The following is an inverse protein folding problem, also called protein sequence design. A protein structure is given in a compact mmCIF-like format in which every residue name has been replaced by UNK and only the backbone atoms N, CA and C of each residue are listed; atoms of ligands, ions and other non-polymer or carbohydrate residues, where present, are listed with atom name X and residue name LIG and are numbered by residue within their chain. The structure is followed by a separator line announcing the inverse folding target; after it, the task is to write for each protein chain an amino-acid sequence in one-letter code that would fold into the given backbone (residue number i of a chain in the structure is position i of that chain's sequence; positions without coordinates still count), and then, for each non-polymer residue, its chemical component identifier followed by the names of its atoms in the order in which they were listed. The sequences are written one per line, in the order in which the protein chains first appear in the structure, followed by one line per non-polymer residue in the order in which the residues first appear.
data_IF_316056621619
#
_entry.id   IF_316056621619
#
_cell.length_a   1.000
_cell.length_b   1.000
_cell.length_c   1.000
_cell.angle_alpha   90.00
_cell.angle_beta   90.00
_cell.angle_gamma   90.00
#
_symmetry.space_group_name_H-M   'P 1'
#
loop_
_entity.id
_entity.type
_entity.pdbx_description
1 polymer ?
#
# COMPACT_ATOMS: atom_id res chain seq x y z
N UNK A 1 -13.81 -13.04 3.83
CA UNK A 1 -14.83 -12.03 3.02
C UNK A 1 -14.23 -11.85 1.70
N UNK A 2 -15.16 -11.26 0.64
CA UNK A 2 -15.12 -10.50 -0.63
C UNK A 2 -14.73 -8.75 -0.44
N UNK A 3 -13.78 -8.70 -1.08
CA UNK A 3 -13.41 -7.41 -1.62
C UNK A 3 -13.38 -7.22 -2.82
N UNK A 4 -13.51 -5.68 -3.45
CA UNK A 4 -13.76 -5.16 -4.40
C UNK A 4 -13.13 -3.87 -4.91
N UNK A 5 -12.77 -3.51 -5.44
CA UNK A 5 -11.99 -1.96 -6.74
C UNK A 5 -11.79 -2.25 -7.93
N UNK A 6 -11.01 -1.46 -8.27
CA UNK A 6 -10.76 -0.90 -10.17
C UNK A 6 -9.76 -1.75 -10.64
N UNK A 7 -9.71 -2.25 -11.79
CA UNK A 7 -8.82 -3.02 -12.07
C UNK A 7 -7.44 -1.75 -12.30
N UNK A 8 -6.52 -2.41 -12.75
CA UNK A 8 -5.36 -2.22 -13.38
C UNK A 8 -4.82 -1.45 -11.90
N UNK A 9 -4.65 -2.69 -10.57
CA UNK A 9 -4.23 -1.55 -9.20
C UNK A 9 -2.77 -0.92 -9.01
N UNK A 10 -2.61 0.29 -8.49
CA UNK A 10 -1.49 0.76 -8.04
C UNK A 10 -1.31 1.29 -6.91
N UNK A 11 -0.30 1.78 -6.21
CA UNK A 11 -0.03 1.97 -4.59
C UNK A 11 -1.00 1.70 -3.61
N UNK A 12 -2.04 2.49 -3.23
CA UNK A 12 -3.26 2.34 -2.69
C UNK A 12 -4.19 1.10 -2.82
N UNK A 13 -4.37 0.63 -4.29
CA UNK A 13 -5.13 -0.75 -4.81
C UNK A 13 -4.26 -1.70 -4.23
N UNK A 14 -2.93 -1.86 -4.29
CA UNK A 14 -2.12 -2.93 -3.22
C UNK A 14 -1.72 -2.92 -2.32
N UNK A 15 -1.38 -1.81 -1.49
CA UNK A 15 -1.41 -1.49 -0.12
C UNK A 15 -2.63 -1.75 0.48
N UNK A 16 -4.14 -1.64 0.53
CA UNK A 16 -5.06 -1.90 0.62
C UNK A 16 -5.23 -3.25 1.02
N UNK A 17 -5.04 -4.04 -0.09
CA UNK A 17 -5.22 -5.53 -0.01
C UNK A 17 -4.01 -6.21 0.44
N UNK A 18 -2.99 -5.56 0.92
CA UNK A 18 -1.96 -5.92 1.72
C UNK A 18 -2.51 -5.81 3.29
N UNK A 19 -3.03 -4.78 3.49
CA UNK A 19 -3.32 -4.52 5.20
C UNK A 19 -4.50 -5.56 5.48
N UNK A 20 -5.13 -5.50 4.20
CA UNK A 20 -6.78 -6.10 4.60
C UNK A 20 -5.89 -8.17 5.02
N UNK A 21 -5.40 -8.35 4.19
CA UNK A 21 -4.82 -9.67 4.49
C UNK A 21 -4.12 -9.97 5.72
N UNK A 22 -2.90 -9.18 5.51
CA UNK A 22 -2.53 -9.25 7.10
C UNK A 22 -2.79 -9.00 8.63
N UNK A 23 -4.00 -7.85 8.44
CA UNK A 23 -4.56 -7.69 9.61
C UNK A 23 -5.96 -7.51 10.00
N UNK A 24 -6.57 -7.87 8.77
CA UNK A 24 -8.09 -7.88 9.10
C UNK A 24 -8.94 -8.83 8.67
N UNK A 25 -8.49 -9.63 7.66
CA UNK A 25 -9.06 -10.68 6.82
C UNK A 25 -7.93 -11.63 6.10
N UNK A 26 -7.50 -12.94 6.69
CA UNK A 26 -6.41 -13.60 6.33
C UNK A 26 -6.98 -14.10 5.12
N UNK A 27 -8.34 -14.57 5.05
CA UNK A 27 -9.15 -15.42 4.26
C UNK A 27 -9.78 -14.45 3.13
N UNK A 28 -8.96 -13.17 2.68
CA UNK A 28 -9.63 -12.17 2.03
C UNK A 28 -9.58 -12.16 0.38
N UNK A 29 -10.81 -12.47 -0.45
CA UNK A 29 -11.12 -12.81 -2.12
C UNK A 29 -11.29 -11.24 -2.32
N UNK A 30 -9.87 -10.60 -3.45
CA UNK A 30 -10.43 -9.36 -3.89
C UNK A 30 -10.62 -9.81 -5.29
N UNK A 31 -11.85 -8.46 -5.71
CA UNK A 31 -12.16 -8.25 -6.97
C UNK A 31 -11.84 -7.65 -7.84
N UNK A 32 -11.10 -7.23 -9.15
CA UNK A 32 -10.48 -6.24 -9.68
C UNK A 32 -10.95 -6.24 -10.65
N UNK A 33 -12.22 -4.82 -11.39
CA UNK A 33 -13.34 -4.62 -12.09
C UNK A 33 -13.36 -3.65 -12.66
N UNK A 34 -13.68 -2.94 -13.96
CA UNK A 34 -14.03 -1.79 -14.60
C UNK A 34 -14.65 -0.74 -13.51
N UNK A 35 -13.89 0.57 -13.10
CA UNK A 35 -14.40 1.33 -12.13
C UNK A 35 -16.14 1.66 -12.46
N UNK A 36 -16.91 1.67 -13.62
CA UNK A 36 -18.33 1.79 -14.28
C UNK A 36 -18.87 0.47 -13.24
N UNK A 37 -18.28 -0.26 -13.07
CA UNK A 37 -19.26 -1.79 -12.36
C UNK A 37 -18.74 -2.13 -11.11
N UNK A 38 -18.03 -1.51 -10.46
CA UNK A 38 -17.27 -1.62 -8.76
C UNK A 38 -19.03 -1.95 -8.20
N UNK A 39 -19.59 -0.53 -8.04
CA UNK A 39 -20.56 -0.73 -7.34
C UNK A 39 -22.18 -1.60 -7.24
N UNK A 40 -22.40 -1.71 -9.01
CA UNK A 40 -23.44 -2.60 -9.43
C UNK A 40 -22.73 -4.51 -8.88
N UNK A 41 -21.47 -4.87 -9.12
CA UNK A 41 -20.39 -6.03 -8.78
C UNK A 41 -20.81 -6.19 -6.93
N UNK A 42 -20.07 -4.92 -5.97
CA UNK A 42 -20.26 -4.92 -5.15
C UNK A 42 -21.91 -5.38 -4.22
N UNK A 43 -22.96 -4.82 -4.67
CA UNK A 43 -24.32 -4.97 -4.54
C UNK A 43 -24.97 -6.10 -4.79
N UNK A 44 -24.39 -6.95 -6.27
CA UNK A 44 -24.47 -8.32 -6.53
C UNK A 44 -23.90 -9.59 -5.63
N UNK A 45 -22.54 -9.28 -5.28
CA UNK A 45 -21.70 -10.21 -4.85
C UNK A 45 -21.82 -10.04 -3.21
N UNK A 46 -22.03 -8.76 -2.55
CA UNK A 46 -21.70 -8.51 -1.14
C UNK A 46 -20.32 -8.21 -0.76
N UNK A 47 -19.74 -7.75 -1.99
CA UNK A 47 -18.31 -7.89 -1.84
C UNK A 47 -17.97 -5.90 -1.30
N UNK A 48 -16.72 -5.77 -0.11
CA UNK A 48 -16.70 -4.76 0.31
C UNK A 48 -15.58 -3.55 -0.68
N UNK A 49 -16.71 -2.58 -0.80
CA UNK A 49 -15.75 -1.58 -2.29
C UNK A 49 -14.90 -0.94 -1.21
N UNK A 50 -13.49 -1.11 -2.00
CA UNK A 50 -12.58 0.22 -1.15
C UNK A 50 -11.90 1.34 -2.80
N UNK A 51 -11.47 1.93 -2.42
CA UNK A 51 -10.68 3.01 -3.14
C UNK A 51 -11.45 3.35 -4.67
N UNK A 52 -12.41 3.75 -4.48
CA UNK A 52 -13.48 4.35 -5.69
C UNK A 52 -14.18 5.30 -4.55
N UNK A 53 -14.71 6.55 -5.23
CA UNK A 53 -15.39 7.04 -5.39
C UNK A 53 -17.18 6.90 -4.56
N UNK A 54 -17.40 7.94 -3.41
CA UNK A 54 -18.70 7.05 -2.69
C UNK A 54 -19.21 5.65 -2.22
N UNK A 55 -17.72 5.52 -1.76
CA UNK A 55 -17.55 4.46 -0.13
C UNK A 55 -16.93 4.73 0.67
N UNK A 56 -17.12 4.51 2.08
CA UNK A 56 -16.71 4.80 3.06
C UNK A 56 -15.08 4.56 2.94
N UNK A 57 -14.82 3.75 2.12
CA UNK A 57 -13.24 3.07 2.71
C UNK A 57 -12.16 3.58 1.42
N UNK A 58 -12.62 4.97 1.35
CA UNK A 58 -12.31 5.83 -0.08
C UNK A 58 -11.12 7.34 0.83
N UNK A 59 -10.85 7.62 -0.07
CA UNK A 59 -9.95 9.22 -0.22
C UNK A 59 -10.73 10.26 0.89
N UNK A 60 -10.25 10.71 1.62
CA UNK A 60 -10.98 11.73 2.56
C UNK A 60 -10.16 13.04 2.59
N UNK A 61 -10.57 14.05 2.05
CA UNK A 61 -9.38 15.03 2.26
C UNK A 61 -8.05 14.74 1.97
N UNK A 62 -6.72 15.30 2.69
CA UNK A 62 -5.97 14.68 2.04
C UNK A 62 -5.22 12.76 2.39
N UNK A 63 -6.01 12.67 2.95
CA UNK A 63 -6.01 10.74 3.73
C UNK A 63 -6.37 10.27 2.30
N UNK A 64 -5.82 8.83 2.08
CA UNK A 64 -5.90 7.79 1.28
C UNK A 64 -6.88 6.92 1.47
N UNK A 65 -7.26 5.56 0.72
CA UNK A 65 -8.28 4.58 1.21
C UNK A 65 -7.28 3.69 2.23
N UNK A 66 -5.87 3.59 2.56
CA UNK A 66 -5.04 2.85 3.55
C UNK A 66 -5.60 3.46 4.76
N UNK A 67 -5.41 4.92 4.86
CA UNK A 67 -5.32 5.63 5.74
C UNK A 67 -7.37 5.14 6.54
N UNK A 68 -7.94 5.46 5.76
CA UNK A 68 -9.26 4.71 6.17
C UNK A 68 -9.43 3.52 6.66
N UNK A 69 -8.73 2.67 5.98
CA UNK A 69 -8.53 1.43 6.10
C UNK A 69 -8.36 0.83 7.82
N UNK A 70 -7.21 1.60 8.02
CA UNK A 70 -6.48 2.16 9.55
C UNK A 70 -7.27 2.80 10.73
N UNK A 71 -7.62 3.99 10.37
CA UNK A 71 -8.98 4.50 11.83
C UNK A 71 -10.26 3.47 11.50
N UNK A 72 -10.57 2.74 10.40
CA UNK A 72 -11.97 2.12 10.54
C UNK A 72 -11.71 0.65 11.53
N UNK A 73 -10.27 0.67 11.60
CA UNK A 73 -10.66 -0.95 11.97
C UNK A 73 -9.64 -1.14 13.24
N UNK A 74 -8.79 -0.21 13.72
CA UNK A 74 -8.03 0.85 14.89
C UNK A 74 -6.74 0.31 14.56
N UNK A 75 -5.92 0.43 13.86
CA UNK A 75 -4.48 -0.01 13.34
C UNK A 75 -4.02 1.35 13.69
N UNK A 76 -4.35 2.19 13.98
CA UNK A 76 -3.69 3.34 13.79
C UNK A 76 -3.09 3.70 14.79
N UNK A 77 -3.34 2.49 15.75
CA UNK A 77 -2.27 2.74 17.42
C UNK A 77 -0.59 1.99 16.67
N UNK A 78 -0.36 1.38 15.49
CA UNK A 78 1.08 0.50 15.77
C UNK A 78 1.52 1.97 14.64
N UNK A 79 2.63 2.12 15.06
CA UNK A 79 3.62 2.99 14.82
C UNK A 79 3.92 3.02 13.64
N UNK A 80 4.42 1.57 13.29
CA UNK A 80 4.94 0.63 12.11
C UNK A 80 3.92 1.44 10.72
N UNK A 81 2.76 0.69 10.81
CA UNK A 81 1.66 0.86 9.57
C UNK A 81 1.37 2.86 9.53
N UNK A 82 1.55 3.72 11.01
CA UNK A 82 1.18 4.91 10.58
C UNK A 82 2.48 5.24 9.46
N UNK A 83 3.49 5.14 9.87
CA UNK A 83 4.77 5.75 9.16
C UNK A 83 4.67 4.64 7.68
N UNK A 84 3.89 3.45 7.59
CA UNK A 84 4.16 3.06 6.27
C UNK A 84 2.84 3.92 5.43
N UNK A 85 1.53 4.15 6.20
CA UNK A 85 0.33 4.92 5.54
C UNK A 85 1.04 6.32 5.13
N UNK A 86 1.67 7.02 5.75
CA UNK A 86 2.67 8.33 5.23
C UNK A 86 3.32 8.42 4.13
N UNK A 87 3.80 6.91 3.86
CA UNK A 87 4.65 6.38 2.47
C UNK A 87 3.60 6.24 1.36
N UNK A 88 2.33 5.67 1.58
CA UNK A 88 1.71 5.24 1.02
C UNK A 88 0.62 6.56 0.46
N UNK A 89 0.56 7.33 1.11
CA UNK A 89 -0.27 8.45 0.89
C UNK A 89 0.58 9.25 -0.06
N UNK A 90 1.84 9.54 0.69
CA UNK A 90 2.18 10.14 -0.32
C UNK A 90 2.72 9.72 -2.16
N UNK A 91 3.03 8.86 -2.08
CA UNK A 91 3.04 8.12 -3.00
C UNK A 91 1.50 8.06 -4.03
N UNK A 92 0.42 7.85 -3.03
CA UNK A 92 -1.29 7.97 -3.46
C UNK A 92 -1.77 9.13 -4.34
N UNK A 93 -0.90 10.66 -3.67
CA UNK A 93 -1.70 11.40 -3.48
C UNK A 93 -0.77 12.57 -4.07
N UNK A 94 0.25 12.07 -4.60
CA UNK A 94 1.58 13.16 -5.66
C UNK A 94 2.22 14.04 -4.21
N UNK A 95 1.50 13.47 -3.08
CA UNK A 95 2.61 14.04 -1.85
C UNK A 95 3.98 13.39 -1.72
N UNK A 96 4.81 13.66 -2.84
CA UNK A 96 6.02 12.93 -2.35
C UNK A 96 6.94 13.68 -1.51
N UNK A 97 6.68 14.43 -1.23
CA UNK A 97 7.11 15.69 0.38
C UNK A 97 7.06 14.51 1.87
N UNK A 98 6.00 13.92 1.55
CA UNK A 98 5.60 13.47 3.07
C UNK A 98 6.83 12.22 3.60
N UNK A 99 7.30 11.78 3.27
CA UNK A 99 8.12 10.69 3.22
C UNK A 99 9.30 10.65 2.26
N UNK A 100 10.82 10.33 2.43
CA UNK A 100 11.77 10.10 1.06
C UNK A 100 11.47 8.70 0.24
N UNK A 101 10.68 7.71 1.04
CA UNK A 101 10.52 6.52 0.66
C UNK A 101 9.23 6.71 -0.60
N UNK A 102 8.24 7.84 -0.78
CA UNK A 102 7.63 8.28 -1.34
C UNK A 102 7.41 7.70 -2.83
N UNK A 103 8.26 8.77 -3.60
CA UNK A 103 8.96 8.38 -4.95
C UNK A 103 9.52 7.00 -5.12
N UNK A 104 10.12 6.56 -4.49
CA UNK A 104 10.35 5.24 -4.59
C UNK A 104 9.51 3.92 -4.45
N UNK A 105 8.25 4.16 -4.16
CA UNK A 105 7.29 3.25 -3.78
C UNK A 105 6.39 3.35 -5.10
N UNK A 106 6.21 5.22 -5.66
CA UNK A 106 5.27 5.17 -6.44
C UNK A 106 5.99 4.95 -8.07
N UNK A 107 7.54 4.81 -8.15
CA UNK A 107 8.35 4.29 -9.54
C UNK A 107 7.83 2.30 -9.09
N UNK A 108 7.98 2.10 -8.60
CA UNK A 108 7.92 0.67 -8.28
C UNK A 108 6.69 -0.31 -8.46
N UNK A 109 5.42 0.72 -8.02
CA UNK A 109 4.39 0.72 -8.30
C UNK A 109 3.85 0.54 -9.75
N UNK A 110 4.05 2.08 -10.21
CA UNK A 110 4.15 1.79 -11.61
C UNK A 110 5.01 0.46 -12.54
N UNK A 111 6.20 0.27 -12.00
CA UNK A 111 7.07 -0.57 -12.69
C UNK A 111 6.23 -2.14 -13.06
N UNK A 112 5.29 -2.47 -11.60
CA UNK A 112 5.13 -3.79 -11.35
C UNK A 112 3.46 -3.93 -12.20
N UNK A 113 2.93 -2.84 -12.36
CA UNK A 113 1.76 -2.18 -13.27
C UNK A 113 2.17 -2.60 -14.64
N UNK A 114 3.34 -2.32 -15.47
CA UNK A 114 4.19 -2.72 -16.93
C UNK A 114 4.44 -4.01 -17.01
N UNK A 115 4.53 -4.56 -15.89
CA UNK A 115 5.39 -6.10 -15.64
C UNK A 115 4.47 -7.09 -15.90
N UNK A 116 3.34 -6.86 -15.44
CA UNK A 116 2.03 -7.94 -15.21
C UNK A 116 0.76 -7.68 -15.66
N UNK A 117 0.50 -7.72 -16.39
CA UNK A 117 -0.88 -7.45 -17.20
C UNK A 117 -2.01 -8.14 -16.18
N UNK A 118 -1.76 -9.02 -15.74
CA UNK A 118 -3.10 -9.78 -14.77
C UNK A 118 -2.88 -9.48 -13.01
N UNK A 119 -3.91 -8.43 -12.87
CA UNK A 119 -3.55 -7.59 -11.71
C UNK A 119 -3.68 -8.51 -9.88
N UNK A 120 -4.18 -10.09 -10.42
CA UNK A 120 -4.00 -10.94 -9.29
C UNK A 120 -2.09 -11.33 -8.83
N UNK A 121 -1.64 -11.24 -10.05
CA UNK A 121 -0.26 -11.68 -10.59
C UNK A 121 0.91 -10.26 -9.86
N UNK A 122 -0.11 -9.20 -10.47
CA UNK A 122 0.70 -7.39 -9.93
C UNK A 122 0.48 -7.85 -8.06
N UNK A 123 -0.96 -8.11 -7.78
CA UNK A 123 -1.08 -8.07 -6.30
C UNK A 123 -0.14 -9.14 -5.67
N UNK A 124 -0.19 -9.99 -6.32
CA UNK A 124 0.98 -11.29 -5.50
C UNK A 124 2.63 -10.67 -5.00
N UNK A 125 3.24 -9.87 -6.45
CA UNK A 125 4.26 -9.70 -6.19
C UNK A 125 4.20 -8.01 -5.61
N UNK A 126 3.54 -7.06 -5.66
CA UNK A 126 3.34 -6.18 -5.09
C UNK A 126 3.61 -6.03 -3.57
N UNK A 127 2.57 -6.84 -2.98
CA UNK A 127 2.09 -7.59 -1.53
C UNK A 127 3.79 -8.03 -0.92
N UNK A 128 4.63 -7.87 -1.28
CA UNK A 128 5.99 -8.17 -0.91
C UNK A 128 6.78 -6.78 -0.66
N UNK A 129 6.38 -6.10 -1.50
CA UNK A 129 7.47 -4.48 -0.98
C UNK A 129 6.83 -3.99 0.06
N UNK A 130 5.30 -4.01 0.33
CA UNK A 130 4.96 -3.91 1.71
C UNK A 130 5.32 -4.19 2.66
N UNK A 131 5.59 -5.62 2.62
CA UNK A 131 5.94 -6.83 3.80
C UNK A 131 7.16 -6.32 4.06
N UNK A 132 8.41 -6.18 3.10
CA UNK A 132 9.56 -5.36 3.08
C UNK A 132 10.19 -4.02 3.41
N UNK A 133 9.26 -3.32 3.41
CA UNK A 133 8.46 -2.03 4.13
C UNK A 133 8.12 -1.87 5.32
N UNK A 134 7.34 -2.55 6.05
CA UNK A 134 7.28 -3.23 7.08
C UNK A 134 8.00 -3.69 7.76
N UNK A 135 8.77 -4.84 7.50
CA UNK A 135 10.10 -5.29 8.33
C UNK A 135 10.83 -3.85 8.84
N UNK A 136 11.18 -3.05 7.82
CA UNK A 136 12.31 -2.10 7.46
C UNK A 136 11.72 -1.25 8.51
N UNK A 137 10.41 -0.66 8.58
CA UNK A 137 9.78 0.19 9.23
C UNK A 137 10.10 -0.29 11.18
N UNK A 138 9.59 -1.61 11.11
CA UNK A 138 9.99 -2.42 12.49
C UNK A 138 11.18 -2.67 12.72
N UNK A 139 12.15 -3.15 12.60
CA UNK A 139 13.09 -3.04 12.53
C UNK A 139 14.38 -2.49 12.51
N UNK A 140 14.76 -1.79 11.23
CA UNK A 140 15.92 -0.81 10.97
C UNK A 140 15.68 0.36 10.47
N UNK A 141 15.11 1.41 10.73
CA UNK A 141 14.44 2.19 10.14
C UNK A 141 15.80 3.53 10.14
N UNK A 142 16.34 3.04 10.50
CA UNK A 142 17.53 4.34 10.72
C UNK A 142 18.71 3.39 10.41
N UNK A 143 19.15 2.17 9.54
CA UNK A 143 20.18 1.54 9.44
C UNK A 143 20.36 2.26 7.80
N UNK A 144 21.69 2.22 7.52
CA UNK A 144 22.40 2.57 6.40
C UNK A 144 23.65 1.77 5.98
N UNK A 145 22.97 2.02 4.72
CA UNK A 145 24.50 1.28 3.73
C UNK A 145 24.96 2.24 3.92
N UNK A 146 26.46 1.77 4.15
CA UNK A 146 27.78 2.27 4.41
C UNK A 146 28.83 1.55 3.49
N UNK A 147 29.12 2.17 2.30
CA UNK A 147 29.91 1.99 1.48
C UNK A 147 31.17 2.25 1.60
N UNK A 148 32.28 1.34 1.84
CA UNK A 148 33.82 1.51 2.24
C UNK A 148 34.87 1.76 1.13
N UNK A 149 35.26 2.35 0.33
CA UNK A 149 35.81 1.65 -1.18
C UNK A 149 37.00 1.72 -0.92
N UNK A 150 37.91 2.01 0.31
CA UNK A 150 39.35 2.07 1.10
C UNK A 150 39.47 0.73 1.72
N UNK A 151 38.56 0.43 2.59
CA UNK A 151 38.45 -0.79 3.19
C UNK A 151 38.68 -0.76 4.51
N UNK A 152 38.74 0.07 5.32
CA UNK A 152 38.95 1.02 6.54
C UNK A 152 37.04 0.56 7.20
N UNK A 153 37.60 1.02 8.92
CA UNK A 153 36.43 1.17 9.49
C UNK A 153 35.60 2.07 9.40
N UNK A 154 34.26 1.79 8.75
CA UNK A 154 33.21 2.44 8.72
C UNK A 154 33.41 3.91 9.45
N UNK A 155 33.55 4.89 8.71
CA UNK A 155 32.87 6.33 9.66
C UNK A 155 32.32 6.51 10.27
N UNK A 156 31.93 6.95 11.57
CA UNK A 156 30.60 6.95 12.55
C UNK A 156 30.56 8.77 12.38
N UNK A 157 29.03 8.97 11.48
CA UNK A 157 28.47 9.66 11.20
C UNK A 157 28.42 10.75 12.57
N UNK A 158 28.96 11.67 12.78
CA UNK A 158 28.63 12.25 14.02
C UNK A 158 27.15 13.22 13.99
#
# INVERSE_FOLDING_TARGET
MKWITRERPKVDRIACPWLITRYIDADAEFLFVPASDVHRIAAETGAIPFDVEGVELSHVGPLCSFDALLSKYALDRNPALTRLARIVRGADTARLDLAPQCAGLLAISFGLSRMFADDYEQLRHGMLVYDALLAWLEKAPDETHLWNPQGGAPMAIA
#
